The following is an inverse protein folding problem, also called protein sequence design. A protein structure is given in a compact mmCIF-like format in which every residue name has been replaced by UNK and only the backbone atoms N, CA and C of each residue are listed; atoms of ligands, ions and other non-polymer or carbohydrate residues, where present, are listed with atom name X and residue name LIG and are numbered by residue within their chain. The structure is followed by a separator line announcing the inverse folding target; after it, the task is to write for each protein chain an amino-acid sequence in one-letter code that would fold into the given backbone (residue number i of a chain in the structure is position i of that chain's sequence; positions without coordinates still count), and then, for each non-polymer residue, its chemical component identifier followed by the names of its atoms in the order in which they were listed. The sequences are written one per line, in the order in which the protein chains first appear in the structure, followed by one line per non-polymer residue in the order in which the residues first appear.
data_IF_802674927903
#
_entry.id   IF_802674927903
#
_cell.length_a   1.000
_cell.length_b   1.000
_cell.length_c   1.000
_cell.angle_alpha   90.00
_cell.angle_beta   90.00
_cell.angle_gamma   90.00
#
_symmetry.space_group_name_H-M   'P 1'
#
loop_
_entity.id
_entity.type
_entity.pdbx_description
1 polymer ?
#
# COMPACT_ATOMS: atom_id res chain seq x y z
N UNK A 1 20.23 -15.26 -2.33
CA UNK A 1 20.23 -14.02 -0.98
C UNK A 1 18.96 -13.77 -0.49
N UNK A 2 18.43 -14.02 0.46
CA UNK A 2 17.48 -13.51 1.85
C UNK A 2 16.92 -11.72 1.32
N UNK A 3 15.81 -11.60 1.78
CA UNK A 3 15.40 -10.10 1.26
C UNK A 3 15.87 -9.35 2.35
N UNK A 4 16.19 -10.04 3.32
CA UNK A 4 17.40 -9.06 4.72
C UNK A 4 18.79 -8.73 4.14
N UNK A 5 18.88 -9.77 3.33
CA UNK A 5 20.52 -9.82 3.07
C UNK A 5 20.91 -9.21 1.89
N UNK A 6 19.27 -8.18 1.09
CA UNK A 6 19.63 -7.56 -0.25
C UNK A 6 19.00 -5.94 0.89
N UNK A 7 18.25 -5.56 1.87
CA UNK A 7 18.30 -4.66 2.55
C UNK A 7 19.27 -4.19 3.34
N UNK A 8 20.32 -5.26 3.51
CA UNK A 8 21.68 -4.81 4.21
C UNK A 8 21.82 -4.81 5.59
N UNK A 9 21.23 -5.97 6.40
CA UNK A 9 21.09 -5.94 7.22
C UNK A 9 19.79 -5.60 8.27
N UNK A 10 19.19 -4.76 8.04
CA UNK A 10 17.95 -3.73 8.86
C UNK A 10 16.58 -3.30 7.19
N UNK A 11 15.62 -3.42 7.43
CA UNK A 11 14.66 -2.75 6.81
C UNK A 11 14.67 -1.33 7.66
N UNK A 12 15.64 -0.50 7.01
CA UNK A 12 15.52 0.81 6.94
C UNK A 12 14.28 1.54 6.21
N UNK A 13 13.16 1.36 6.36
CA UNK A 13 11.95 1.92 5.43
C UNK A 13 12.28 3.42 4.73
N UNK A 14 13.34 3.79 5.27
CA UNK A 14 13.68 5.50 4.22
C UNK A 14 14.97 5.51 3.60
N UNK A 15 16.13 4.64 3.91
CA UNK A 15 17.24 4.15 3.34
C UNK A 15 17.10 4.20 1.82
N UNK A 16 16.63 3.79 1.00
CA UNK A 16 15.91 3.23 -0.05
C UNK A 16 15.49 4.40 -1.04
N UNK A 17 15.83 4.98 -2.33
CA UNK A 17 15.77 6.29 -3.11
C UNK A 17 14.51 6.19 -3.92
N UNK A 18 13.46 6.98 -3.94
CA UNK A 18 13.01 7.14 -4.96
C UNK A 18 13.37 6.42 -6.38
N UNK A 19 12.77 5.63 -6.86
CA UNK A 19 13.18 5.66 -8.62
C UNK A 19 11.73 6.24 -9.34
N UNK A 20 10.59 6.31 -8.77
CA UNK A 20 9.32 7.01 -9.03
C UNK A 20 9.03 7.52 -7.98
N UNK A 21 8.30 8.68 -7.61
CA UNK A 21 7.59 9.44 -7.57
C UNK A 21 6.81 10.19 -8.06
N UNK A 22 5.52 10.07 -7.34
CA UNK A 22 4.53 11.23 -7.90
C UNK A 22 4.82 12.65 -7.01
N UNK A 23 4.25 13.48 -8.23
CA UNK A 23 4.05 14.73 -7.76
C UNK A 23 2.84 14.91 -6.48
N UNK A 24 2.00 14.49 -6.37
CA UNK A 24 0.65 14.40 -5.79
C UNK A 24 0.75 14.32 -4.11
N UNK A 25 0.43 15.63 -3.73
CA UNK A 25 0.45 15.66 -1.82
C UNK A 25 -0.71 15.87 -1.17
N UNK A 26 -1.19 14.95 -0.98
CA UNK A 26 -2.39 14.58 -0.34
C UNK A 26 -3.12 15.80 0.50
N UNK A 27 -2.70 16.65 1.28
CA UNK A 27 -2.93 17.88 1.98
C UNK A 27 -3.07 18.87 0.98
N UNK A 28 -2.71 19.45 0.21
CA UNK A 28 -2.71 20.21 -0.98
C UNK A 28 -3.98 19.88 -2.04
N UNK A 29 -3.72 18.38 -2.46
CA UNK A 29 -4.79 18.54 -3.11
C UNK A 29 -6.40 17.93 -2.83
N UNK A 30 -5.87 17.56 -0.79
CA UNK A 30 -7.30 17.51 0.18
C UNK A 30 -7.83 15.93 -0.36
N UNK A 31 -6.83 15.15 -0.08
CA UNK A 31 -7.24 13.94 -0.51
C UNK A 31 -6.95 13.16 0.59
N UNK A 32 -8.63 12.69 0.75
CA UNK A 32 -8.94 11.81 1.83
C UNK A 32 -8.91 10.65 2.00
N UNK A 33 -8.67 9.80 0.59
CA UNK A 33 -8.47 8.12 0.44
C UNK A 33 -7.77 8.41 -0.27
N UNK A 34 -6.59 7.51 -0.28
CA UNK A 34 -5.50 6.81 -1.34
C UNK A 34 -6.17 5.05 -1.77
N UNK A 35 -6.22 5.03 -2.76
CA UNK A 35 -6.80 3.51 -3.39
C UNK A 35 -5.14 3.12 -3.68
N UNK A 36 -4.35 2.38 -2.93
CA UNK A 36 -3.07 1.71 -3.32
C UNK A 36 -3.08 0.47 -4.17
N UNK A 37 -2.72 0.48 -5.37
CA UNK A 37 -2.70 -0.95 -6.26
C UNK A 37 -1.25 -1.41 -6.36
N UNK A 38 -1.45 -2.40 -5.84
CA UNK A 38 -0.45 -3.34 -6.29
C UNK A 38 -0.11 -3.85 -7.13
N UNK A 39 0.61 -3.80 -8.52
CA UNK A 39 0.92 -4.08 -10.20
C UNK A 39 2.06 -4.58 -9.98
N UNK A 40 2.44 -4.87 -11.36
CA UNK A 40 3.89 -4.98 -12.08
C UNK A 40 4.34 -4.39 -12.46
N UNK A 41 5.66 -4.11 -13.18
CA UNK A 41 5.86 -3.13 -14.68
C UNK A 41 5.53 -3.66 -15.66
N UNK A 42 5.26 -4.69 -15.86
CA UNK A 42 4.68 -4.70 -17.61
C UNK A 42 2.97 -4.97 -17.47
N UNK A 43 2.43 -4.29 -16.30
CA UNK A 43 0.99 -4.13 -15.95
C UNK A 43 0.44 -3.67 -17.05
N UNK A 44 1.25 -2.29 -18.42
CA UNK A 44 0.57 -1.38 -18.61
C UNK A 44 -0.87 -1.78 -18.52
N UNK A 45 -1.37 -2.07 -19.33
CA UNK A 45 -2.84 -2.74 -19.84
C UNK A 45 -3.82 -2.70 -18.10
N UNK A 46 -3.41 -3.52 -17.27
CA UNK A 46 -4.19 -3.62 -16.28
C UNK A 46 -4.27 -2.35 -15.44
N UNK A 47 -3.28 -1.62 -15.53
CA UNK A 47 -3.46 0.02 -14.87
C UNK A 47 -4.16 1.16 -15.98
N UNK A 48 -4.09 0.86 -17.02
CA UNK A 48 -5.11 1.43 -17.57
C UNK A 48 -6.53 0.92 -17.85
N UNK A 49 -6.78 0.18 -17.67
CA UNK A 49 -8.25 -0.96 -17.59
C UNK A 49 -8.62 -0.11 -16.23
N UNK A 50 -8.08 -0.28 -14.91
CA UNK A 50 -8.09 0.14 -13.61
C UNK A 50 -8.49 1.67 -13.37
N UNK A 51 -7.88 2.67 -14.05
CA UNK A 51 -8.26 3.71 -14.05
C UNK A 51 -9.20 4.22 -14.49
N UNK A 52 -9.48 3.94 -15.80
CA UNK A 52 -10.67 3.75 -16.33
C UNK A 52 -12.05 3.65 -15.33
N UNK A 53 -11.78 2.29 -15.20
CA UNK A 53 -12.86 1.58 -14.36
C UNK A 53 -13.26 2.59 -12.61
N UNK A 54 -12.18 3.11 -11.97
CA UNK A 54 -12.50 3.90 -11.04
C UNK A 54 -11.88 5.31 -11.00
N UNK A 55 -11.90 5.47 -12.46
CA UNK A 55 -11.76 7.49 -12.64
C UNK A 55 -13.07 8.12 -11.94
N UNK A 56 -14.37 7.60 -12.35
CA UNK A 56 -15.46 8.36 -12.04
C UNK A 56 -15.89 8.53 -10.81
N UNK A 57 -15.39 7.25 -9.54
CA UNK A 57 -15.35 6.76 -8.35
C UNK A 57 -14.68 8.07 -7.21
N UNK A 58 -13.44 8.14 -8.26
CA UNK A 58 -12.16 9.06 -7.17
C UNK A 58 -12.46 10.49 -7.11
N UNK A 59 -13.09 10.79 -8.21
CA UNK A 59 -13.29 12.13 -8.74
C UNK A 59 -14.41 12.71 -7.66
N UNK A 60 -15.39 11.87 -7.41
CA UNK A 60 -16.26 12.05 -6.52
C UNK A 60 -16.07 12.00 -4.85
N UNK A 61 -15.32 11.84 -4.27
CA UNK A 61 -14.91 10.61 -3.32
C UNK A 61 -13.48 11.54 -2.10
N UNK A 62 -12.72 12.63 -3.08
CA UNK A 62 -11.93 13.06 -2.46
C UNK A 62 -10.89 12.45 -2.14
N UNK A 63 -10.97 11.20 -3.17
CA UNK A 63 -9.93 9.87 -3.53
C UNK A 63 -8.77 10.22 -4.62
N UNK A 64 -7.38 9.62 -4.44
CA UNK A 64 -6.52 9.12 -5.36
C UNK A 64 -6.54 7.77 -5.56
N UNK A 65 -5.92 7.46 -6.83
CA UNK A 65 -5.13 6.41 -7.03
C UNK A 65 -3.51 6.17 -7.26
N UNK A 66 -2.79 5.01 -6.38
CA UNK A 66 -1.38 4.84 -6.24
C UNK A 66 -1.19 3.40 -7.09
N UNK A 67 -0.52 3.26 -7.73
CA UNK A 67 0.29 2.10 -8.55
C UNK A 67 1.29 2.02 -7.82
N UNK A 68 1.43 0.94 -6.58
CA UNK A 68 3.04 0.28 -6.10
C UNK A 68 3.35 -0.51 -7.03
N UNK A 69 4.42 -0.38 -7.75
CA UNK A 69 4.96 -1.46 -8.67
C UNK A 69 6.11 -1.92 -8.05
N UNK A 70 6.56 -1.41 -7.28
CA UNK A 70 7.72 -2.60 -6.40
C UNK A 70 8.87 -1.89 -6.89
N UNK A 71 10.48 -2.18 -7.37
CA UNK A 71 11.35 -2.31 -7.84
C UNK A 71 11.81 -1.89 -9.44
N UNK A 72 13.00 -1.97 -9.33
CA UNK A 72 13.29 -1.50 -10.75
C UNK A 72 13.05 -2.62 -11.75
N UNK A 73 12.56 -2.88 -12.90
CA UNK A 73 12.82 -3.86 -13.73
C UNK A 73 13.65 -4.11 -14.16
N UNK A 74 14.42 -5.40 -14.41
CA UNK A 74 15.44 -6.06 -15.06
C UNK A 74 15.19 -6.08 -16.26
N UNK A 75 13.85 -5.90 -17.27
CA UNK A 75 13.90 -4.93 -18.44
C UNK A 75 14.30 -3.82 -18.51
N UNK A 76 15.49 -3.13 -19.13
CA UNK A 76 15.26 -1.28 -19.48
C UNK A 76 14.29 -1.12 -20.23
N UNK A 77 13.92 -1.80 -21.32
CA UNK A 77 12.44 -1.45 -22.39
C UNK A 77 11.14 -1.54 -21.17
N UNK A 78 11.05 -2.23 -20.89
CA UNK A 78 10.20 -2.00 -19.48
C UNK A 78 9.85 -0.49 -18.81
N UNK A 79 11.24 -0.69 -18.10
CA UNK A 79 11.45 0.20 -17.31
C UNK A 79 11.36 1.95 -17.76
N UNK A 80 11.84 2.04 -19.20
CA UNK A 80 11.48 3.09 -19.57
C UNK A 80 10.40 3.73 -19.86
N UNK A 81 9.32 2.45 -20.57
CA UNK A 81 8.19 2.45 -20.76
C UNK A 81 7.19 3.19 -19.58
N UNK A 82 7.72 2.36 -18.12
CA UNK A 82 7.24 2.47 -16.73
C UNK A 82 7.62 3.91 -16.70
N UNK A 83 8.68 4.58 -16.32
CA UNK A 83 9.00 5.84 -16.36
C UNK A 83 7.87 6.76 -17.36
N UNK A 84 7.84 6.55 -18.79
CA UNK A 84 6.95 7.41 -19.60
C UNK A 84 5.85 7.31 -19.48
N UNK A 85 5.21 6.42 -18.89
CA UNK A 85 3.77 6.24 -18.33
C UNK A 85 3.23 7.27 -17.02
N UNK A 86 4.04 6.76 -15.98
CA UNK A 86 4.20 7.97 -14.59
C UNK A 86 4.42 9.32 -15.01
N UNK A 87 5.34 9.61 -15.91
CA UNK A 87 5.87 11.26 -16.55
C UNK A 87 3.71 11.69 -17.11
N UNK A 88 3.25 10.27 -17.49
CA UNK A 88 1.36 11.18 -17.86
C UNK A 88 1.09 11.30 -17.25
N UNK A 89 0.86 9.92 -16.37
CA UNK A 89 -0.50 9.31 -15.45
C UNK A 89 0.01 10.45 -13.97
N UNK A 90 1.19 10.19 -13.20
CA UNK A 90 1.53 10.95 -12.19
C UNK A 90 1.13 9.95 -10.91
N UNK A 91 0.69 8.58 -11.06
CA UNK A 91 0.05 7.96 -10.22
C UNK A 91 0.56 6.77 -10.05
N UNK A 92 2.36 6.95 -10.10
CA UNK A 92 3.06 5.37 -9.90
C UNK A 92 3.91 5.56 -9.23
N UNK A 93 4.47 4.48 -8.43
CA UNK A 93 5.13 5.03 -7.12
C UNK A 93 6.09 3.66 -7.36
N UNK A 94 7.66 3.66 -7.18
CA UNK A 94 8.46 2.89 -7.51
C UNK A 94 9.98 3.26 -6.84
N UNK A 95 10.49 2.45 -6.14
CA UNK A 95 11.89 2.36 -5.99
C UNK A 95 13.13 1.98 -6.19
N UNK A 96 13.84 3.03 -5.91
CA UNK A 96 15.25 2.62 -6.62
C UNK A 96 16.11 1.10 -5.90
N UNK A 97 15.13 -0.19 -6.35
CA UNK A 97 15.79 -1.32 -5.34
C UNK A 97 15.92 -2.38 -6.81
N UNK A 98 16.94 -3.35 -7.38
CA UNK A 98 16.73 -4.06 -8.50
C UNK A 98 15.80 -5.35 -7.68
N UNK A 99 15.00 -5.12 -8.31
CA UNK A 99 13.61 -6.16 -8.00
C UNK A 99 13.68 -7.53 -9.09
N UNK A 100 14.65 -8.80 -8.00
CA UNK A 100 15.15 -9.59 -9.30
C UNK A 100 13.57 -10.43 -8.66
N UNK A 101 12.61 -10.53 -8.26
CA UNK A 101 11.46 -11.35 -7.95
C UNK A 101 10.13 -10.30 -7.53
N UNK A 102 9.14 -10.25 -7.34
CA UNK A 102 8.01 -10.46 -7.31
C UNK A 102 7.80 -9.73 -4.96
N UNK A 103 8.65 -8.65 -4.78
CA UNK A 103 9.07 -8.26 -3.21
C UNK A 103 7.91 -7.81 -2.97
N UNK A 104 6.76 -8.16 -2.45
CA UNK A 104 5.64 -7.68 -2.06
C UNK A 104 6.06 -6.17 -1.26
N UNK A 105 7.20 -7.25 -0.23
CA UNK A 105 7.56 -5.71 0.97
C UNK A 105 7.72 -4.61 0.53
N UNK A 106 8.77 -4.84 -0.51
CA UNK A 106 9.07 -3.49 -1.62
C UNK A 106 7.99 -2.55 -1.77
N UNK A 107 6.53 -3.16 -2.22
CA UNK A 107 5.68 -2.60 -2.92
C UNK A 107 4.99 -2.06 -1.35
N UNK A 108 4.69 -2.96 -0.40
CA UNK A 108 4.44 -2.48 0.66
C UNK A 108 4.94 -1.47 1.33
N UNK A 109 6.15 -0.96 1.68
CA UNK A 109 7.25 -0.10 2.40
C UNK A 109 7.25 0.88 1.23
N UNK A 110 6.96 1.12 -0.26
CA UNK A 110 7.03 1.78 -0.59
C UNK A 110 5.92 2.69 -0.95
N UNK A 111 4.42 2.40 -0.58
CA UNK A 111 3.14 2.95 -0.54
C UNK A 111 3.13 3.50 0.84
N UNK A 112 3.91 2.69 1.88
CA UNK A 112 3.62 3.36 3.25
C UNK A 112 4.38 4.19 3.48
N UNK A 113 5.58 4.50 3.15
CA UNK A 113 6.72 5.47 3.14
C UNK A 113 5.96 6.29 2.40
N UNK A 114 5.04 6.35 1.65
CA UNK A 114 4.18 7.51 0.06
C UNK A 114 3.77 8.29 1.01
N UNK A 115 2.51 7.17 1.89
CA UNK A 115 1.31 7.68 3.02
C UNK A 115 2.37 8.85 4.10
N UNK A 116 3.23 8.44 4.65
CA UNK A 116 4.31 9.03 5.47
C UNK A 116 4.55 10.28 5.00
N UNK A 117 5.02 10.09 4.04
CA UNK A 117 6.15 11.35 3.81
C UNK A 117 5.44 12.37 3.17
N UNK A 118 3.88 11.82 2.44
CA UNK A 118 3.25 12.97 1.42
C UNK A 118 1.97 13.22 1.74
N UNK A 119 1.22 12.41 2.92
CA UNK A 119 -0.22 12.93 2.86
C UNK A 119 -0.14 12.72 4.27
N UNK A 120 0.03 13.75 4.80
CA UNK A 120 -0.32 14.53 6.35
C UNK A 120 -1.95 14.49 6.66
N UNK A 121 -2.91 14.88 5.89
CA UNK A 121 -4.26 14.70 6.27
C UNK A 121 -5.01 13.48 6.00
N UNK A 122 -4.29 12.41 5.29
CA UNK A 122 -4.89 11.32 4.81
C UNK A 122 -5.73 10.41 5.95
N UNK A 123 -7.32 10.09 5.50
CA UNK A 123 -8.26 9.48 6.62
C UNK A 123 -7.75 7.99 6.49
N UNK A 124 -8.10 7.55 4.73
CA UNK A 124 -7.93 5.75 4.57
C UNK A 124 -6.97 6.15 3.72
N UNK A 125 -6.21 4.36 3.70
CA UNK A 125 -5.85 3.80 2.90
C UNK A 125 -6.58 2.47 2.48
N UNK A 126 -7.18 2.27 1.15
CA UNK A 126 -7.72 1.22 0.63
C UNK A 126 -6.23 0.34 -0.25
N UNK A 127 -5.94 -0.32 -0.22
CA UNK A 127 -4.97 -1.51 -0.89
C UNK A 127 -5.81 -2.53 -1.25
N UNK A 128 -5.83 -2.13 -2.51
CA UNK A 128 -6.05 -3.42 -4.04
C UNK A 128 -4.96 -4.31 -4.49
N UNK A 129 -5.26 -5.47 -4.87
CA UNK A 129 -3.81 -6.23 -6.40
C UNK A 129 -4.74 -5.87 -7.27
N UNK A 130 -3.91 -5.80 -8.69
CA UNK A 130 -4.34 -5.42 -9.62
C UNK A 130 -5.03 -6.37 -10.80
N UNK A 131 -5.11 -7.59 -10.00
CA UNK A 131 -6.05 -8.44 -10.52
C UNK A 131 -7.30 -8.96 -10.06
N UNK A 132 -8.21 -8.05 -9.14
CA UNK A 132 -9.31 -7.81 -8.86
C UNK A 132 -10.10 -6.78 -9.04
N UNK A 133 -11.66 -7.02 -9.23
CA UNK A 133 -12.33 -5.97 -9.33
C UNK A 133 -13.09 -5.77 -8.34
N UNK A 134 -13.18 -4.64 -8.05
CA UNK A 134 -14.09 -4.77 -6.38
C UNK A 134 -14.90 -3.47 -6.42
N UNK A 135 -15.83 -3.46 -5.51
CA UNK A 135 -17.37 -2.41 -5.34
C UNK A 135 -16.45 -1.30 -4.40
N UNK A 136 -15.99 -0.55 -5.17
CA UNK A 136 -14.99 0.32 -4.53
C UNK A 136 -16.21 1.82 -3.79
N UNK A 137 -17.23 1.60 -4.46
CA UNK A 137 -18.66 2.60 -3.60
C UNK A 137 -18.84 2.47 -2.19
N UNK A 138 -19.02 1.07 -2.51
CA UNK A 138 -19.95 0.68 -1.23
C UNK A 138 -18.99 0.87 -0.09
N UNK A 139 -17.59 0.63 -0.12
CA UNK A 139 -16.40 0.94 0.91
C UNK A 139 -16.09 2.61 0.78
N UNK A 140 -16.42 2.68 -0.37
CA UNK A 140 -16.39 4.61 0.23
C UNK A 140 -17.30 5.41 0.93
N UNK A 141 -18.35 4.72 0.46
CA UNK A 141 -19.52 5.32 1.41
C UNK A 141 -19.59 4.68 2.77
N UNK A 142 -19.08 3.33 3.24
CA UNK A 142 -18.84 2.99 4.73
C UNK A 142 -17.75 3.43 5.16
N UNK A 143 -16.70 4.25 4.70
CA UNK A 143 -15.46 5.06 5.10
C UNK A 143 -15.88 6.30 4.85
N UNK A 144 -16.95 7.33 4.50
CA UNK A 144 -17.42 8.20 3.85
C UNK A 144 -17.94 8.64 5.64
N UNK A 145 -17.83 10.72 5.43
CA UNK A 145 -18.58 11.17 6.66
C UNK A 145 -20.13 10.48 6.79
N UNK A 146 -20.49 9.48 7.27
CA UNK A 146 -21.96 9.50 7.94
C UNK A 146 -21.97 10.57 9.11
N UNK A 147 -23.20 10.79 9.21
CA UNK A 147 -23.79 11.99 10.39
C UNK A 147 -23.74 11.15 11.70
N UNK A 148 -23.04 9.84 11.94
CA UNK A 148 -23.41 9.07 13.11
C UNK A 148 -21.67 8.84 13.46
N UNK A 149 -21.63 9.72 15.03
CA UNK A 149 -20.55 9.68 15.97
C UNK A 149 -19.88 8.62 16.23
N UNK A 150 -20.32 7.20 15.39
CA UNK A 150 -19.80 5.82 15.63
C UNK A 150 -18.64 5.43 14.65
N UNK A 151 -17.41 5.96 14.83
CA UNK A 151 -16.70 5.78 13.90
C UNK A 151 -16.13 4.13 14.60
N UNK A 152 -16.53 3.63 13.77
CA UNK A 152 -16.20 2.10 14.76
C UNK A 152 -14.69 2.56 15.01
N UNK A 153 -14.57 1.98 16.20
CA UNK A 153 -12.99 2.02 16.86
C UNK A 153 -12.16 1.26 16.33
N UNK A 154 -12.19 0.27 15.26
CA UNK A 154 -11.46 -0.99 14.68
C UNK A 154 -10.67 -0.08 13.47
N UNK A 155 -9.49 -0.02 13.17
CA UNK A 155 -8.30 0.37 12.24
C UNK A 155 -8.47 -0.04 11.23
N UNK A 156 -9.15 -1.15 11.01
CA UNK A 156 -9.24 -2.19 9.92
C UNK A 156 -10.03 -2.40 9.40
N UNK A 157 -10.10 -2.61 7.89
CA UNK A 157 -11.40 -3.24 7.27
C UNK A 157 -11.17 -4.20 6.64
N UNK A 158 -11.28 -5.47 6.60
CA UNK A 158 -11.12 -6.74 6.00
C UNK A 158 -12.30 -7.24 5.03
N UNK A 159 -11.96 -6.80 3.22
CA UNK A 159 -13.10 -7.54 2.66
C UNK A 159 -12.78 -9.11 2.60
N UNK A 160 -14.35 -9.60 2.77
CA UNK A 160 -14.69 -11.23 2.56
C UNK A 160 -15.21 -11.30 1.45
N UNK A 161 -14.70 -11.81 0.49
CA UNK A 161 -15.49 -12.04 -0.97
C UNK A 161 -16.15 -13.68 -0.68
N UNK A 162 -17.65 -13.25 -0.12
CA UNK A 162 -18.11 -14.72 -0.27
C UNK A 162 -19.52 -14.64 -1.44
N UNK A 163 -19.29 -15.74 -1.86
CA UNK A 163 -20.14 -15.90 -3.14
C UNK A 163 -20.33 -15.12 -4.01
N UNK A 164 -19.59 -14.53 -4.47
CA UNK A 164 -19.49 -13.32 -5.63
C UNK A 164 -19.42 -12.02 -5.27
N UNK A 165 -20.47 -11.95 -3.82
CA UNK A 165 -20.55 -10.48 -3.00
C UNK A 165 -19.19 -10.30 -2.05
N UNK A 166 -19.17 -8.61 -2.04
CA UNK A 166 -18.19 -8.15 -1.52
C UNK A 166 -18.71 -8.04 -0.20
N UNK A 167 -18.22 -8.24 1.12
CA UNK A 167 -18.35 -8.19 2.37
C UNK A 167 -17.33 -7.61 3.73
N UNK A 168 -17.82 -6.34 4.20
CA UNK A 168 -16.98 -5.62 4.91
C UNK A 168 -16.76 -6.14 6.25
N UNK A 169 -15.90 -6.93 7.07
CA UNK A 169 -15.77 -7.13 8.39
C UNK A 169 -14.43 -6.03 8.87
N UNK A 170 -14.73 -5.29 9.75
CA UNK A 170 -14.08 -4.77 10.61
C UNK A 170 -13.30 -5.65 11.46
N UNK A 171 -12.19 -5.78 11.38
CA UNK A 171 -10.76 -6.36 12.05
C UNK A 171 -10.52 -5.94 13.43
N UNK A 172 -10.96 -6.28 14.42
CA UNK A 172 -10.11 -6.12 15.82
C UNK A 172 -9.10 -6.62 16.42
N UNK A 173 -7.85 -5.31 16.70
CA UNK A 173 -6.51 -6.03 17.24
C UNK A 173 -6.55 -6.41 18.49
N UNK A 174 -7.65 -6.63 18.94
CA UNK A 174 -7.64 -7.37 20.27
C UNK A 174 -7.85 -9.50 20.24
N UNK A 175 -6.72 -9.88 20.14
CA UNK A 175 -6.67 -11.14 19.73
C UNK A 175 -7.14 -12.24 21.03
N UNK A 176 -8.09 -13.08 20.90
CA UNK A 176 -9.19 -13.58 21.12
C UNK A 176 -7.95 -14.30 22.53
N UNK A 177 -7.86 -14.41 23.97
CA UNK A 177 -6.13 -14.71 24.74
C UNK A 177 -6.41 -15.84 24.70
N UNK A 178 -6.97 -16.69 24.12
CA UNK A 178 -7.63 -18.39 23.84
C UNK A 178 -7.25 -18.72 22.70
N UNK A 179 -6.80 -18.02 21.65
CA UNK A 179 -6.51 -18.31 20.55
C UNK A 179 -5.25 -18.06 19.47
N UNK A 180 -4.65 -19.26 19.45
CA UNK A 180 -3.19 -18.86 18.20
C UNK A 180 -3.21 -17.96 17.31
N UNK A 181 -4.45 -18.02 17.37
CA UNK A 181 -4.80 -17.32 15.64
C UNK A 181 -4.94 -16.04 15.59
N UNK A 182 -3.74 -14.83 14.98
CA UNK A 182 -3.94 -13.88 14.87
C UNK A 182 -4.61 -13.60 13.48
N UNK A 183 -5.70 -12.74 14.30
CA UNK A 183 -6.94 -11.99 12.88
C UNK A 183 -6.18 -11.39 11.67
N UNK A 184 -6.29 -11.44 10.51
CA UNK A 184 -5.71 -11.01 9.50
C UNK A 184 -6.88 -10.62 8.50
N UNK A 185 -6.23 -9.71 7.69
CA UNK A 185 -7.25 -9.47 5.90
C UNK A 185 -6.72 -10.79 5.10
N UNK A 186 -7.76 -11.13 4.04
CA UNK A 186 -6.71 -12.24 3.32
C UNK A 186 -5.71 -11.30 2.37
N UNK A 187 -5.32 -10.18 2.09
CA UNK A 187 -4.11 -9.46 1.80
C UNK A 187 -4.87 -9.22 0.50
N UNK A 188 -5.72 -9.37 -0.31
CA UNK A 188 -5.72 -8.64 -1.24
C UNK A 188 -6.88 -7.31 -1.28
N UNK A 189 -7.62 -7.61 -0.75
CA UNK A 189 -8.23 -5.68 -0.70
C UNK A 189 -8.69 -5.77 0.92
N UNK A 190 -8.57 -4.70 1.42
CA UNK A 190 -7.64 -4.39 2.93
C UNK A 190 -8.01 -2.86 3.14
N UNK A 191 -8.88 -1.84 3.67
CA UNK A 191 -8.99 -0.61 3.83
C UNK A 191 -7.77 -0.73 5.53
N UNK A 192 -7.55 0.64 5.53
CA UNK A 192 -6.71 1.02 7.41
C UNK A 192 -6.96 2.36 7.35
N UNK A 193 -7.40 2.94 8.33
CA UNK A 193 -7.28 4.14 9.23
C UNK A 193 -5.61 4.86 8.28
N UNK A 194 -5.08 5.83 8.11
CA UNK A 194 -3.66 6.07 7.95
C UNK A 194 -2.83 6.10 8.85
N UNK A 195 -3.42 6.53 10.16
CA UNK A 195 -2.52 6.26 11.17
C UNK A 195 -1.92 5.04 11.40
N UNK A 196 -2.75 3.65 11.60
CA UNK A 196 -2.52 2.48 11.32
C UNK A 196 -1.30 2.23 10.43
N UNK A 197 -1.22 2.55 8.96
CA UNK A 197 -0.75 2.39 8.05
C UNK A 197 0.85 3.46 8.44
N UNK A 198 0.97 4.40 9.16
CA UNK A 198 2.08 4.95 9.94
C UNK A 198 2.67 4.28 11.34
N UNK A 199 2.08 3.69 11.41
CA UNK A 199 2.18 2.60 13.16
C UNK A 199 2.80 1.54 12.38
N UNK A 200 2.18 0.94 10.73
CA UNK A 200 3.10 -0.26 10.69
C UNK A 200 4.48 0.58 9.39
N UNK A 201 4.54 1.43 9.76
CA UNK A 201 5.90 1.89 9.05
C UNK A 201 7.03 1.71 9.92
N UNK A 202 6.35 2.86 11.17
CA UNK A 202 7.41 2.41 12.18
C UNK A 202 7.57 1.53 13.10
N UNK A 203 6.88 0.50 13.27
CA UNK A 203 7.48 -1.09 13.49
C UNK A 203 8.26 -2.09 12.68
N UNK A 204 7.95 -1.82 11.51
CA UNK A 204 8.75 -2.40 10.42
C UNK A 204 10.27 -1.97 10.37
N UNK A 205 10.83 -0.69 10.98
CA UNK A 205 11.87 0.32 11.40
C UNK A 205 12.23 0.00 12.48
N UNK A 206 11.82 -0.73 13.36
CA UNK A 206 11.93 -0.75 14.89
C UNK A 206 12.25 -2.36 14.71
N UNK A 207 11.57 -3.70 14.18
CA UNK A 207 11.85 -4.87 14.16
C UNK A 207 13.18 -5.09 13.29
N UNK A 208 13.41 -4.46 12.50
CA UNK A 208 14.50 -4.28 11.33
C UNK A 208 15.70 -3.99 12.53
N UNK A 209 15.94 -2.33 13.79
CA UNK A 209 17.03 -2.34 14.30
C UNK A 209 16.96 -3.85 15.18
N UNK A 210 16.12 -4.13 15.87
CA UNK A 210 15.94 -5.45 16.86
C UNK A 210 16.52 -6.32 16.17
N UNK A 211 16.60 -7.14 15.12
CA UNK A 211 16.97 -8.32 14.14
C UNK A 211 18.95 -7.95 14.23
N UNK A 212 18.83 -6.41 13.60
CA UNK A 212 20.47 -6.25 13.08
C UNK A 212 21.50 -6.66 14.44
N UNK A 213 20.43 -5.79 15.30
CA UNK A 213 21.84 -6.06 17.08
C UNK A 213 21.53 -7.66 17.99
N UNK A 214 20.23 -8.19 17.15
CA UNK A 214 20.84 -10.01 17.54
C UNK A 214 21.31 -10.80 16.81
N UNK A 215 22.17 -10.17 15.26
CA UNK A 215 22.86 -10.53 14.74
C UNK A 215 24.16 -10.68 14.91
N UNK A 216 24.83 -12.19 15.25
CA UNK A 216 26.33 -12.80 15.66
C UNK A 216 27.23 -11.46 14.78
N UNK A 217 27.83 -10.23 15.35
CA UNK A 217 29.09 -9.97 15.00
C UNK A 217 30.09 -11.14 14.53
N UNK A 218 30.11 -11.37 12.79
CA UNK A 218 30.81 -12.00 12.20
C UNK A 218 32.17 -11.75 12.44
N UNK A 219 33.08 -12.04 13.17
CA UNK A 219 34.23 -11.82 13.42
C UNK A 219 34.98 -12.22 12.25
N UNK A 220 35.08 -10.98 11.67
CA UNK A 220 36.63 -10.74 10.25
C UNK A 220 37.35 -10.98 11.21
#
# INVERSE_FOLDING_TARGET
MNLLSKLGGGIDPYRHKWRIVPKVHCGVEKILFLVVIHTRPRHFLQRQILREIYAPRLSQNSAHILFAVGGISSNDNVQMRLESESRKTHDIIQMELRDDRRNLLIKILSWLRYVDENCGDLKYVLKIDDNILFNMESLLEILGPTDNEKRSSSPIICNETAFGEDRFRWCNAESDKNEQTIEHCSGQVYALDAAVARGMLETIGRFSNAMVSKLPLAKT
#
